data_IF_743890744792
#
_entry.id   IF_743890744792
#
_cell.length_a   1.000
_cell.length_b   1.000
_cell.length_c   1.000
_cell.angle_alpha   90.00
_cell.angle_beta   90.00
_cell.angle_gamma   90.00
#
_symmetry.space_group_name_H-M   'P 1'
#
loop_
_entity.id
_entity.type
_entity.pdbx_description
1 polymer ?
#
# COMPACT_ATOMS: atom_id res chain seq x y z
N UNK A 1 25.63 -59.90 35.23
CA UNK A 1 24.06 -58.67 35.78
C UNK A 1 24.70 -57.97 34.74
N UNK A 2 23.92 -57.52 33.94
CA UNK A 2 23.63 -56.33 33.14
C UNK A 2 23.22 -55.33 33.12
N UNK A 3 23.51 -54.31 33.69
CA UNK A 3 23.08 -52.81 33.78
C UNK A 3 22.45 -52.21 32.93
N UNK A 4 20.76 -51.94 32.68
CA UNK A 4 20.02 -51.29 31.53
C UNK A 4 19.70 -50.45 32.05
N UNK A 5 20.43 -49.13 31.17
CA UNK A 5 20.57 -47.55 31.86
C UNK A 5 19.03 -47.32 30.86
N UNK A 6 18.33 -46.76 31.12
CA UNK A 6 16.90 -46.27 30.31
C UNK A 6 17.64 -44.84 29.75
N UNK A 7 17.36 -44.66 28.88
CA UNK A 7 17.89 -43.88 27.87
C UNK A 7 16.37 -42.35 27.51
N UNK A 8 16.38 -41.20 28.70
CA UNK A 8 15.67 -40.85 28.62
C UNK A 8 15.85 -39.69 27.38
N UNK A 9 14.26 -39.93 26.41
CA UNK A 9 14.17 -38.54 25.17
C UNK A 9 13.82 -37.32 26.22
N UNK A 10 14.60 -36.25 25.56
CA UNK A 10 14.21 -35.03 25.76
C UNK A 10 13.41 -34.45 25.21
N UNK A 11 12.42 -34.51 24.79
CA UNK A 11 11.49 -33.85 23.75
C UNK A 11 12.11 -32.22 23.60
N UNK A 12 12.69 -31.55 22.99
CA UNK A 12 12.33 -30.36 22.51
C UNK A 12 11.56 -29.93 22.39
N UNK A 13 10.43 -28.93 22.74
CA UNK A 13 9.45 -28.58 22.47
C UNK A 13 9.76 -27.12 21.68
N UNK A 14 9.60 -27.12 19.83
CA UNK A 14 9.94 -26.21 19.56
C UNK A 14 8.62 -25.05 19.55
N UNK A 15 9.63 -23.61 19.82
CA UNK A 15 8.63 -22.34 20.07
C UNK A 15 8.23 -22.01 19.19
N UNK A 16 6.97 -22.01 18.35
CA UNK A 16 6.05 -21.38 17.34
C UNK A 16 6.35 -19.87 17.39
N UNK A 17 7.64 -19.47 16.88
CA UNK A 17 7.70 -17.78 16.99
C UNK A 17 6.74 -17.32 16.29
N UNK A 18 5.71 -16.65 16.97
CA UNK A 18 4.34 -15.74 16.28
C UNK A 18 5.16 -15.01 15.08
N UNK A 19 4.88 -14.98 14.20
CA UNK A 19 4.92 -14.35 13.25
C UNK A 19 4.59 -12.67 13.39
N UNK A 20 5.66 -12.04 13.04
CA UNK A 20 5.06 -10.70 13.29
C UNK A 20 4.21 -10.30 12.32
N UNK A 21 3.33 -9.51 12.51
CA UNK A 21 2.63 -8.75 11.39
C UNK A 21 2.73 -8.33 10.31
N UNK A 22 2.38 -9.01 8.82
CA UNK A 22 3.02 -8.29 7.50
C UNK A 22 2.86 -6.74 7.71
N UNK A 23 4.22 -6.31 7.45
CA UNK A 23 4.08 -4.85 7.77
C UNK A 23 4.74 -4.56 6.12
N UNK A 24 4.57 -3.13 5.73
CA UNK A 24 5.61 -2.77 4.18
C UNK A 24 6.78 -2.31 4.75
N UNK A 25 7.37 -3.51 4.03
CA UNK A 25 9.06 -2.82 4.03
C UNK A 25 9.18 -1.99 2.87
N UNK A 26 10.40 -1.30 2.81
CA UNK A 26 11.30 -0.69 2.54
C UNK A 26 11.35 -0.88 0.77
N UNK A 27 11.88 -2.30 0.83
CA UNK A 27 11.85 -3.18 -0.46
C UNK A 27 10.54 -3.26 -1.39
N UNK A 28 9.43 -3.56 -0.72
CA UNK A 28 8.12 -3.45 -1.46
C UNK A 28 7.50 -1.89 -1.66
N UNK A 29 8.16 -1.05 -1.02
CA UNK A 29 7.44 0.51 -1.03
C UNK A 29 8.10 0.95 -2.13
N UNK A 30 9.34 0.51 -2.36
CA UNK A 30 10.76 0.62 -3.70
C UNK A 30 9.99 -0.06 -5.24
N UNK A 31 9.79 -1.64 -4.53
CA UNK A 31 9.16 -1.84 -5.73
C UNK A 31 7.36 -1.54 -6.29
N UNK A 32 6.67 -0.72 -5.77
CA UNK A 32 5.66 -0.23 -5.94
C UNK A 32 6.12 1.13 -6.63
N UNK A 33 6.73 1.88 -6.29
CA UNK A 33 7.15 3.35 -6.73
C UNK A 33 7.79 2.74 -8.35
N UNK A 34 8.42 1.77 -8.26
CA UNK A 34 9.30 1.13 -9.78
C UNK A 34 8.02 0.80 -10.56
N UNK A 35 7.38 0.07 -10.38
CA UNK A 35 6.15 -0.40 -10.97
C UNK A 35 5.21 0.68 -11.57
N UNK A 36 4.60 1.26 -10.72
CA UNK A 36 4.31 2.67 -10.97
C UNK A 36 4.87 3.75 -12.23
N UNK A 37 6.00 3.44 -12.16
CA UNK A 37 6.50 4.06 -13.34
C UNK A 37 6.81 3.59 -15.09
N UNK A 38 7.09 1.94 -14.33
CA UNK A 38 6.76 0.86 -15.48
C UNK A 38 5.75 1.38 -16.46
N UNK A 39 4.60 1.54 -15.53
CA UNK A 39 3.15 1.74 -16.02
C UNK A 39 2.98 2.87 -16.86
N UNK A 40 3.88 4.19 -16.57
CA UNK A 40 3.64 5.49 -16.66
C UNK A 40 4.58 5.95 -18.13
N UNK A 41 5.62 5.10 -17.97
CA UNK A 41 6.47 5.66 -18.83
C UNK A 41 6.27 5.39 -20.45
N UNK A 42 5.47 4.39 -20.85
CA UNK A 42 5.17 3.80 -22.37
C UNK A 42 4.26 4.84 -22.68
N UNK A 43 3.64 5.91 -21.73
CA UNK A 43 1.88 6.34 -21.75
C UNK A 43 2.82 8.03 -22.44
N UNK A 44 3.88 8.10 -21.79
CA UNK A 44 4.28 9.37 -21.91
C UNK A 44 4.62 10.41 -20.94
N UNK A 45 3.29 9.59 -19.64
CA UNK A 45 2.81 9.92 -18.37
C UNK A 45 3.37 10.39 -17.07
N UNK A 46 3.38 11.60 -16.20
CA UNK A 46 4.80 11.84 -15.53
C UNK A 46 3.52 11.81 -14.22
N UNK A 47 4.22 11.09 -13.18
CA UNK A 47 3.36 10.74 -11.74
C UNK A 47 4.43 11.23 -10.44
N UNK A 48 3.45 12.07 -9.85
CA UNK A 48 4.23 11.75 -8.32
C UNK A 48 3.43 10.76 -7.70
N UNK A 49 4.24 9.81 -7.10
CA UNK A 49 4.14 8.54 -6.73
C UNK A 49 4.65 8.16 -4.63
N UNK A 50 3.63 8.63 -3.86
CA UNK A 50 3.96 8.47 -2.70
C UNK A 50 3.36 7.21 -2.03
N UNK A 51 4.25 5.95 -1.00
CA UNK A 51 4.01 4.94 -0.53
C UNK A 51 3.83 5.38 1.19
N UNK A 52 2.80 4.49 1.81
CA UNK A 52 3.11 5.15 3.15
C UNK A 52 2.61 3.56 3.76
N UNK A 53 3.09 3.74 5.37
CA UNK A 53 2.72 2.73 6.10
C UNK A 53 0.72 2.70 6.41
N UNK A 54 0.62 2.34 7.65
CA UNK A 54 -1.07 1.82 7.70
C UNK A 54 -0.86 3.05 8.94
N UNK A 55 0.15 3.80 9.37
CA UNK A 55 -0.27 4.87 10.51
C UNK A 55 0.15 6.33 9.32
N UNK A 56 -0.30 6.17 7.87
CA UNK A 56 0.25 7.63 6.75
C UNK A 56 1.77 7.76 6.84
N UNK A 57 2.28 6.96 7.46
CA UNK A 57 3.76 7.76 7.47
C UNK A 57 4.47 6.98 6.39
N UNK A 58 5.21 8.06 5.25
CA UNK A 58 5.97 8.01 4.45
C UNK A 58 6.71 6.82 4.39
N UNK A 59 7.06 6.05 3.47
CA UNK A 59 8.19 4.78 3.41
C UNK A 59 9.22 5.08 2.29
N UNK A 60 8.08 5.30 1.01
CA UNK A 60 9.35 5.62 -0.15
C UNK A 60 8.15 6.43 -1.22
N UNK A 61 8.97 7.36 -1.84
CA UNK A 61 7.95 8.22 -2.49
C UNK A 61 9.13 8.81 -4.03
N UNK A 62 8.38 9.43 -5.24
CA UNK A 62 8.97 9.43 -6.26
C UNK A 62 8.23 10.68 -7.24
N UNK A 63 8.88 11.66 -7.66
CA UNK A 63 8.12 12.84 -8.27
C UNK A 63 8.84 12.87 -9.79
N UNK A 64 8.07 12.26 -10.60
CA UNK A 64 8.93 12.03 -11.93
C UNK A 64 9.25 13.48 -12.33
N UNK A 65 10.02 13.10 -13.84
CA UNK A 65 10.44 15.09 -14.27
C UNK A 65 9.14 15.23 -14.52
N UNK A 66 9.13 16.98 -14.73
CA UNK A 66 8.49 17.83 -15.42
C UNK A 66 6.53 17.40 -14.52
N UNK A 67 6.96 17.20 -13.31
CA UNK A 67 5.75 17.23 -12.08
C UNK A 67 6.27 18.16 -11.59
N UNK A 68 5.25 19.05 -10.93
CA UNK A 68 4.69 19.94 -10.25
C UNK A 68 4.88 19.37 -8.66
N UNK A 69 5.33 20.06 -7.69
CA UNK A 69 5.57 20.12 -6.53
C UNK A 69 4.17 20.00 -5.70
N UNK A 70 3.10 20.23 -5.86
CA UNK A 70 1.58 20.10 -5.57
C UNK A 70 0.91 18.99 -5.70
N UNK A 71 1.96 18.04 -6.77
CA UNK A 71 1.14 16.81 -7.36
C UNK A 71 2.03 15.72 -6.29
N UNK A 72 2.64 16.16 -5.63
CA UNK A 72 3.71 15.24 -4.58
C UNK A 72 3.33 15.46 -3.24
N UNK A 73 2.73 16.70 -2.58
CA UNK A 73 1.73 16.69 -1.76
C UNK A 73 0.08 16.03 -2.37
N UNK A 74 -0.27 15.83 -2.96
CA UNK A 74 -1.44 15.68 -3.33
C UNK A 74 -1.42 13.94 -3.65
N UNK A 75 -0.07 13.67 -3.66
CA UNK A 75 -0.31 12.03 -4.09
C UNK A 75 0.24 11.58 -2.67
N UNK A 76 0.93 11.77 -1.02
CA UNK A 76 0.82 11.99 -0.08
C UNK A 76 -0.42 11.97 0.55
N UNK A 77 -1.80 12.86 0.11
CA UNK A 77 -2.66 13.08 0.86
C UNK A 77 -3.67 12.28 0.18
N UNK A 78 -3.61 11.34 -1.04
CA UNK A 78 -4.24 10.79 -1.26
C UNK A 78 -3.61 9.45 -0.66
N UNK A 79 -2.59 9.01 -0.58
CA UNK A 79 -2.36 7.60 -0.04
C UNK A 79 -2.18 7.79 1.45
N UNK A 80 -2.21 9.02 2.23
CA UNK A 80 -2.98 9.16 3.55
C UNK A 80 -4.36 8.88 3.84
N UNK A 81 -5.12 8.91 3.05
CA UNK A 81 -6.49 9.29 2.62
C UNK A 81 -7.23 7.40 2.92
N UNK A 82 -6.28 6.49 1.86
CA UNK A 82 -6.70 5.05 1.85
C UNK A 82 -5.89 4.28 2.92
N UNK A 83 -5.20 4.87 3.39
CA UNK A 83 -4.16 4.11 4.79
C UNK A 83 -4.89 4.31 5.86
N UNK A 84 -5.73 5.35 6.34
CA UNK A 84 -6.79 5.73 7.26
C UNK A 84 -7.87 5.46 6.96
N UNK A 85 -8.78 5.21 6.09
CA UNK A 85 -9.83 5.03 5.75
C UNK A 85 -9.95 3.26 5.13
N UNK A 86 -9.16 2.76 4.55
CA UNK A 86 -8.53 1.54 4.38
C UNK A 86 -9.79 1.10 3.05
N UNK A 87 -9.68 1.70 2.25
CA UNK A 87 -10.44 1.97 1.28
C UNK A 87 -10.04 2.90 -0.29
N UNK A 88 -10.36 2.99 -1.26
CA UNK A 88 -9.68 3.88 -2.21
C UNK A 88 -10.07 5.37 -2.52
N UNK A 89 -9.39 6.41 -2.83
CA UNK A 89 -10.28 7.43 -2.57
C UNK A 89 -10.70 7.33 -4.01
N UNK A 90 -10.74 6.41 -5.25
CA UNK A 90 -11.98 6.41 -5.89
C UNK A 90 -13.66 6.10 -5.39
N UNK A 91 -13.42 4.75 -4.14
CA UNK A 91 -14.59 4.57 -3.34
C UNK A 91 -14.49 5.77 -2.28
N UNK A 92 -13.68 6.43 -1.92
CA UNK A 92 -14.47 7.98 -1.42
C UNK A 92 -15.55 8.63 -2.43
N UNK A 93 -15.42 9.44 -3.71
CA UNK A 93 -15.97 9.55 -4.55
C UNK A 93 -17.24 8.79 -3.99
N UNK A 94 -17.39 7.95 -4.61
CA UNK A 94 -18.61 7.13 -4.95
C UNK A 94 -19.27 7.05 -3.01
N UNK A 95 -18.79 7.23 -1.93
CA UNK A 95 -19.40 7.15 -0.42
C UNK A 95 -19.79 8.77 -0.44
N UNK A 96 -18.76 10.04 -0.77
CA UNK A 96 -19.28 11.34 -1.29
C UNK A 96 -20.37 11.47 -1.94
N UNK A 97 -20.95 10.96 -2.76
CA UNK A 97 -22.09 10.80 -3.64
C UNK A 97 -23.70 10.40 -2.85
N UNK A 98 -23.18 9.38 -1.86
CA UNK A 98 -24.19 8.72 -1.14
C UNK A 98 -24.69 9.11 0.34
N UNK A 99 -23.33 10.00 0.60
CA UNK A 99 -23.39 10.54 2.29
C UNK A 99 -22.99 11.94 1.80
N UNK A 100 -24.06 12.63 2.84
CA UNK A 100 -23.73 14.63 2.68
C UNK A 100 -22.67 14.47 4.25
N UNK A 101 -22.32 15.15 3.43
CA UNK A 101 -20.66 15.80 4.27
C UNK A 101 -19.67 15.17 4.66
N UNK A 102 -19.55 13.59 3.66
CA UNK A 102 -18.16 12.64 3.85
C UNK A 102 -16.90 13.23 3.29
N UNK A 103 -17.23 14.32 2.29
CA UNK A 103 -16.35 14.75 1.77
C UNK A 103 -15.70 15.82 2.53
N UNK A 104 -16.08 16.13 3.34
CA UNK A 104 -15.30 17.30 4.49
C UNK A 104 -15.11 16.56 5.82
N UNK A 105 -14.79 14.70 6.13
CA UNK A 105 -14.61 14.17 7.25
C UNK A 105 -12.76 14.57 6.56
N UNK A 106 -12.31 14.09 8.28
CA UNK A 106 -10.87 13.77 7.91
C UNK A 106 -10.30 12.79 6.96
N UNK A 107 -8.94 13.53 6.60
CA UNK A 107 -8.54 12.59 5.90
C UNK A 107 -9.33 12.01 4.18
N UNK A 108 -10.55 12.39 4.00
CA UNK A 108 -10.99 11.92 2.99
C UNK A 108 -10.75 12.89 1.65
N UNK A 109 -10.34 12.28 0.70
CA UNK A 109 -9.86 12.94 -0.88
C UNK A 109 -10.74 12.06 -1.79
N UNK A 110 -11.40 12.92 -2.27
CA UNK A 110 -12.78 12.92 -3.41
C UNK A 110 -12.07 12.46 -4.65
N UNK A 111 -10.82 12.06 -5.10
CA UNK A 111 -10.25 12.08 -6.43
C UNK A 111 -9.09 11.31 -6.23
N UNK A 112 -9.59 10.28 -7.74
CA UNK A 112 -9.16 9.00 -7.24
C UNK A 112 -7.38 8.79 -7.32
N UNK A 113 -6.97 7.58 -7.24
CA UNK A 113 -5.42 7.57 -7.33
C UNK A 113 -4.70 6.98 -5.94
N UNK A 114 -5.21 7.19 -4.93
CA UNK A 114 -5.42 6.46 -3.99
C UNK A 114 -5.51 4.98 -3.35
N UNK A 115 -5.14 4.08 -3.38
CA UNK A 115 -5.35 2.54 -3.00
C UNK A 115 -4.47 1.93 -1.85
N UNK A 116 -5.52 1.37 -1.19
CA UNK A 116 -4.75 0.81 -0.04
C UNK A 116 -3.82 -0.43 -0.65
N UNK A 117 -2.86 -0.96 0.26
CA UNK A 117 -1.92 -1.92 0.11
C UNK A 117 -2.49 -3.33 1.26
N UNK A 118 -2.48 -4.19 0.53
CA UNK A 118 -2.76 -5.78 1.41
C UNK A 118 -1.57 -6.61 1.09
N UNK A 119 -1.43 -7.33 1.89
CA UNK A 119 -0.21 -8.23 1.95
C UNK A 119 -0.18 -9.54 0.82
N UNK A 120 0.45 -9.87 0.93
CA UNK A 120 0.55 -10.92 -0.39
C UNK A 120 0.02 -11.84 -0.30
N UNK A 121 -0.71 -12.56 0.88
CA UNK A 121 -1.98 -13.21 0.95
C UNK A 121 -3.65 -12.26 0.87
N UNK A 122 -3.50 -10.94 0.85
CA UNK A 122 -5.09 -10.21 0.66
C UNK A 122 -5.19 -10.02 1.94
N UNK A 123 -5.22 -10.48 3.02
CA UNK A 123 -5.98 -10.16 4.59
C UNK A 123 -5.53 -9.11 5.18
N UNK A 124 -4.01 -9.03 5.08
CA UNK A 124 -3.96 -7.99 6.25
C UNK A 124 -3.53 -6.69 5.00
N UNK A 125 -4.03 -5.53 5.66
CA UNK A 125 -3.44 -4.26 4.98
C UNK A 125 -2.41 -3.86 5.60
N UNK A 126 -1.49 -3.29 5.00
CA UNK A 126 -0.09 -2.90 5.45
C UNK A 126 0.14 -1.57 5.34
N UNK A 127 -0.65 -0.81 4.59
CA UNK A 127 0.16 0.61 3.96
C UNK A 127 -1.23 1.05 2.85
N UNK A 128 -0.56 1.91 2.18
CA UNK A 128 -1.48 2.58 0.88
C UNK A 128 -0.39 3.44 0.21
N UNK A 129 -0.50 3.61 -2.00
CA UNK A 129 -0.06 4.32 -2.04
C UNK A 129 -0.77 5.66 -2.67
N UNK A 130 -0.54 6.45 -3.03
CA UNK A 130 -1.13 7.77 -3.75
C UNK A 130 -0.16 8.25 -5.33
N UNK A 131 -0.72 8.36 -6.22
CA UNK A 131 -0.85 8.71 -7.27
C UNK A 131 -1.45 10.06 -7.87
N UNK A 132 -0.75 11.03 -8.24
CA UNK A 132 -1.33 12.01 -8.63
C UNK A 132 0.14 12.47 -9.97
N UNK A 133 -0.95 13.14 -10.98
CA UNK A 133 -0.13 13.71 -12.07
C UNK A 133 -0.85 13.83 -13.68
N UNK A 134 -1.87 12.81 -13.61
CA UNK A 134 -2.32 12.24 -14.69
C UNK A 134 -3.68 12.20 -14.37
N UNK A 135 -4.82 11.82 -15.41
CA UNK A 135 -5.90 11.98 -14.78
C UNK A 135 -6.36 10.52 -13.36
N UNK A 136 -7.41 11.43 -12.83
CA UNK A 136 -7.44 10.59 -11.77
C UNK A 136 -7.78 8.96 -11.64
N UNK A 137 -8.41 8.42 -13.22
CA UNK A 137 -8.45 6.88 -13.68
C UNK A 137 -7.08 6.37 -13.95
N UNK A 138 -5.88 7.41 -14.35
CA UNK A 138 -4.59 7.02 -14.83
C UNK A 138 -3.53 6.69 -13.52
N UNK A 139 -4.03 7.78 -12.50
CA UNK A 139 -3.13 7.98 -11.35
C UNK A 139 -3.59 6.66 -10.67
N UNK A 140 -5.12 6.06 -10.53
CA UNK A 140 -5.42 4.61 -9.57
C UNK A 140 -4.81 3.41 -10.44
N UNK A 141 -5.11 3.62 -11.86
CA UNK A 141 -4.11 2.17 -12.85
C UNK A 141 -2.56 1.91 -12.33
N UNK A 142 -2.23 3.33 -12.38
CA UNK A 142 -0.50 3.31 -12.02
C UNK A 142 -0.15 2.86 -10.92
N UNK A 143 -1.36 3.53 -9.47
CA UNK A 143 -1.11 3.19 -8.02
C UNK A 143 -1.49 1.40 -7.72
N UNK A 144 -2.56 0.59 -8.80
CA UNK A 144 -2.35 -0.83 -9.11
C UNK A 144 -1.25 -1.40 -9.80
N UNK A 145 -1.04 -0.87 -11.08
CA UNK A 145 0.30 -1.82 -11.28
C UNK A 145 1.16 -1.84 -10.28
N UNK A 146 1.63 -0.69 -9.59
CA UNK A 146 2.39 -0.98 -8.38
C UNK A 146 2.56 -1.70 -7.54
N UNK A 147 1.31 -1.93 -6.96
CA UNK A 147 0.92 -2.72 -5.64
C UNK A 147 1.08 -3.96 -6.33
N UNK A 148 0.67 -4.16 -7.65
CA UNK A 148 0.62 -5.62 -8.45
C UNK A 148 2.14 -5.84 -9.11
N UNK A 149 3.24 -5.50 -9.14
CA UNK A 149 4.88 -5.40 -9.43
C UNK A 149 5.26 -5.93 -7.90
N UNK A 150 4.90 -5.42 -7.33
CA UNK A 150 5.39 -5.65 -5.81
C UNK A 150 5.34 -6.81 -5.23
N UNK A 151 3.93 -7.88 -6.02
CA UNK A 151 3.53 -9.32 -5.12
C UNK A 151 2.53 -8.69 -4.20
N UNK A 152 1.65 -7.46 -4.07
CA UNK A 152 0.98 -7.34 -3.33
C UNK A 152 -0.73 -7.03 -4.24
N UNK A 153 -1.77 -7.06 -2.89
CA UNK A 153 -2.81 -7.02 -3.95
C UNK A 153 -3.41 -5.78 -3.06
N UNK A 154 -4.36 -4.95 -4.16
CA UNK A 154 -4.84 -3.94 -3.79
C UNK A 154 -6.23 -3.62 -2.84
N UNK A 155 -6.49 -5.15 -2.85
CA UNK A 155 -7.90 -5.42 -1.86
C UNK A 155 -7.94 -6.59 -1.15
N UNK A 156 -8.63 -6.59 -0.47
CA UNK A 156 -8.91 -7.95 0.75
C UNK A 156 -9.28 -9.13 -0.76
N UNK A 157 -8.29 -9.71 0.03
CA UNK A 157 -9.16 -11.49 -0.63
C UNK A 157 -10.32 -11.69 0.31
#
# INVERSE_FOLDING_TARGET
>A
MRLLVPFALVGIAGSAAAQAPAALDAKAAQAIVAGCVAQSTPKMQSDAIAVVDTGGRLVAALRMDGNGSGMMDFAVAKAEAAAAWGFSTAQMVDAAKGTPGFANAPHVVTVAGGVPIFSADGKVRIGAVGVSGEAPEDDAACAEAGIKAAGLHSSRS
#
